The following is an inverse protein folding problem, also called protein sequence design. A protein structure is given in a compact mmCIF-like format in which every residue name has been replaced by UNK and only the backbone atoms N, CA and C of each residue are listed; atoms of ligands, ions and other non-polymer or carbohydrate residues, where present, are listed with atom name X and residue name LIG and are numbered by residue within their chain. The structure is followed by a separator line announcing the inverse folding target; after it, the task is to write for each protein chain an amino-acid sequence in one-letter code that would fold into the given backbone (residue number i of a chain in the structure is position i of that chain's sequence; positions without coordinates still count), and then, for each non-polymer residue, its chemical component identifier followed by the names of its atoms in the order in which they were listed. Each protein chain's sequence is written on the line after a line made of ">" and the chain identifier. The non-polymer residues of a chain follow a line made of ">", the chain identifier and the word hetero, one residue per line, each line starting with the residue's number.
data_IF_170529747297
#
_entry.id   IF_170529747297
#
_cell.length_a   1.000
_cell.length_b   1.000
_cell.length_c   1.000
_cell.angle_alpha   90.00
_cell.angle_beta   90.00
_cell.angle_gamma   90.00
#
_symmetry.space_group_name_H-M   'P 1'
#
loop_
_entity.id
_entity.type
_entity.pdbx_description
1 polymer ?
#
# COMPACT_ATOMS: atom_id res chain seq x y z
N UNK A 1 6.54 10.48 -18.89
CA UNK A 1 5.58 9.43 -18.73
C UNK A 1 3.89 9.88 -19.59
N UNK A 2 3.39 8.61 -20.22
CA UNK A 2 1.86 8.96 -21.02
C UNK A 2 1.12 7.82 -19.80
N UNK A 3 0.10 8.40 -20.02
CA UNK A 3 -1.08 7.32 -18.99
C UNK A 3 -2.28 7.32 -20.44
N UNK A 4 -3.00 5.75 -20.41
CA UNK A 4 -4.41 5.60 -21.37
C UNK A 4 -5.14 4.69 -20.71
N UNK A 5 -6.06 5.40 -20.53
CA UNK A 5 -7.32 5.11 -20.02
C UNK A 5 -8.42 4.88 -20.67
N UNK A 6 -9.43 3.66 -20.70
CA UNK A 6 -10.28 3.19 -21.42
C UNK A 6 -11.15 2.51 -20.68
N UNK A 7 -12.67 2.48 -20.41
CA UNK A 7 -13.52 1.97 -20.16
C UNK A 7 -13.52 1.97 -18.27
N UNK A 8 -12.94 3.22 -18.08
CA UNK A 8 -12.92 2.77 -16.50
C UNK A 8 -13.53 4.21 -16.02
N UNK A 9 -14.59 3.85 -14.45
CA UNK A 9 -15.02 4.27 -14.41
C UNK A 9 -16.01 5.28 -15.15
N UNK A 10 -16.18 6.46 -15.11
CA UNK A 10 -16.97 7.75 -15.72
C UNK A 10 -16.28 8.06 -17.34
N UNK A 11 -14.93 7.10 -17.68
CA UNK A 11 -14.40 7.79 -18.69
C UNK A 11 -14.22 6.57 -19.76
N UNK A 12 -14.82 7.01 -21.24
CA UNK A 12 -14.66 6.20 -22.83
C UNK A 12 -13.41 5.78 -22.98
N UNK A 13 -12.84 7.13 -23.03
CA UNK A 13 -11.39 6.99 -23.65
C UNK A 13 -10.60 8.09 -22.95
N UNK A 14 -9.13 8.05 -22.35
CA UNK A 14 -8.55 9.43 -22.09
C UNK A 14 -7.07 9.04 -22.01
N UNK A 15 -6.28 10.34 -22.71
CA UNK A 15 -4.48 9.96 -22.97
C UNK A 15 -4.23 10.99 -22.22
N UNK A 16 -3.16 11.27 -21.49
CA UNK A 16 -2.74 12.24 -20.75
C UNK A 16 -1.08 11.86 -20.80
N UNK A 17 -0.43 13.31 -21.07
CA UNK A 17 0.94 13.38 -20.87
C UNK A 17 1.30 14.00 -19.90
N UNK A 18 2.20 13.32 -18.76
CA UNK A 18 2.72 13.58 -17.64
C UNK A 18 3.99 14.03 -17.44
N UNK A 19 4.49 15.43 -18.04
CA UNK A 19 5.90 16.09 -17.50
C UNK A 19 5.80 17.20 -16.68
N UNK A 20 6.40 16.87 -15.81
CA UNK A 20 6.51 17.98 -14.52
C UNK A 20 5.07 18.05 -13.92
N UNK A 21 4.51 19.43 -14.01
CA UNK A 21 3.33 19.86 -13.46
C UNK A 21 2.56 19.72 -14.57
N UNK A 22 0.74 18.95 -14.60
CA UNK A 22 0.13 18.24 -15.80
C UNK A 22 -0.79 19.15 -14.89
N UNK A 23 -1.71 19.93 -15.57
CA UNK A 23 -3.39 20.58 -15.32
C UNK A 23 -4.19 19.61 -16.26
N UNK A 24 -4.98 19.27 -15.33
CA UNK A 24 -6.01 18.38 -16.36
C UNK A 24 -7.48 19.70 -15.54
N UNK A 25 -8.28 20.56 -16.65
CA UNK A 25 -9.38 21.11 -16.74
C UNK A 25 -10.29 19.93 -17.52
N UNK A 26 -11.39 20.48 -17.05
CA UNK A 26 -13.30 20.68 -17.82
C UNK A 26 -14.03 20.18 -17.08
N UNK A 27 -15.49 20.28 -17.00
CA UNK A 27 -16.27 20.24 -16.57
C UNK A 27 -16.51 19.59 -15.56
N UNK A 28 -17.37 19.45 -14.91
CA UNK A 28 -17.97 18.62 -13.46
C UNK A 28 -18.23 17.44 -13.93
N UNK A 29 -17.95 16.58 -13.01
CA UNK A 29 -18.60 15.13 -13.96
C UNK A 29 -17.65 14.51 -14.78
N UNK A 30 -16.82 14.69 -16.00
CA UNK A 30 -16.12 14.68 -16.72
C UNK A 30 -15.49 13.28 -16.81
N UNK A 31 -14.64 13.01 -15.63
CA UNK A 31 -14.24 11.92 -15.22
C UNK A 31 -12.55 12.35 -14.89
N UNK A 32 -12.21 13.76 -14.47
CA UNK A 32 -10.76 14.15 -14.01
C UNK A 32 -10.38 13.52 -12.78
N UNK A 33 -11.19 13.04 -11.74
CA UNK A 33 -10.72 12.62 -10.37
C UNK A 33 -10.46 10.69 -10.98
N UNK A 34 -11.30 10.68 -11.82
CA UNK A 34 -11.34 9.06 -12.28
C UNK A 34 -9.71 8.98 -12.68
N UNK A 35 -9.17 10.00 -13.58
CA UNK A 35 -7.76 10.16 -13.63
C UNK A 35 -6.54 9.79 -12.50
N UNK A 36 -7.31 10.84 -11.81
CA UNK A 36 -6.40 10.86 -10.63
C UNK A 36 -6.26 9.28 -10.03
N UNK A 37 -7.17 8.82 -9.40
CA UNK A 37 -7.83 7.64 -8.97
C UNK A 37 -7.24 6.24 -9.87
N UNK A 38 -7.06 6.48 -10.65
CA UNK A 38 -6.55 5.32 -11.77
C UNK A 38 -4.78 5.65 -11.68
N UNK A 39 -4.54 6.75 -11.62
CA UNK A 39 -2.90 6.96 -11.41
C UNK A 39 -2.26 6.63 -10.40
N UNK A 40 -3.25 6.50 -9.35
CA UNK A 40 -2.95 6.46 -7.45
C UNK A 40 -2.82 5.00 -7.63
N UNK A 41 -3.64 4.20 -8.11
CA UNK A 41 -3.87 2.75 -7.53
C UNK A 41 -2.60 2.25 -8.12
N UNK A 42 -2.66 2.56 -9.65
CA UNK A 42 -1.25 1.95 -10.30
C UNK A 42 -0.22 1.73 -9.61
N UNK A 43 -0.13 3.48 -9.03
CA UNK A 43 1.35 3.59 -9.10
C UNK A 43 1.66 3.07 -7.47
N UNK A 44 0.70 2.94 -6.61
CA UNK A 44 0.75 2.36 -5.32
C UNK A 44 0.70 1.24 -5.51
N UNK A 45 0.31 0.04 -6.51
CA UNK A 45 0.17 -1.37 -6.95
C UNK A 45 1.32 -1.81 -7.24
N UNK A 46 2.34 -0.54 -7.79
CA UNK A 46 3.95 -1.44 -8.42
C UNK A 46 4.80 -1.04 -7.63
N UNK A 47 4.56 -0.19 -6.88
CA UNK A 47 5.15 0.84 -5.57
C UNK A 47 6.02 -0.62 -4.79
N UNK A 48 6.98 -1.03 -4.86
CA UNK A 48 8.28 -2.09 -4.12
C UNK A 48 7.07 -3.32 -4.62
N UNK A 49 6.84 -3.82 -5.56
CA UNK A 49 5.91 -5.22 -5.63
C UNK A 49 6.30 -6.14 -5.21
N UNK A 50 7.43 -6.69 -5.47
CA UNK A 50 8.27 -7.61 -5.34
C UNK A 50 7.99 -8.28 -3.51
N UNK A 51 8.25 -6.72 -2.57
CA UNK A 51 7.90 -7.13 -1.38
C UNK A 51 6.53 -6.85 -1.04
N UNK A 52 5.71 -6.47 -1.66
CA UNK A 52 4.27 -6.92 -1.65
C UNK A 52 3.73 -8.36 -1.84
N UNK A 53 4.41 -8.71 -3.00
CA UNK A 53 4.00 -10.50 -3.26
C UNK A 53 4.85 -11.04 -2.00
N UNK A 54 6.12 -10.91 -1.48
CA UNK A 54 6.67 -11.32 -0.51
C UNK A 54 5.81 -11.22 0.80
N UNK A 55 5.52 -9.96 1.23
CA UNK A 55 4.18 -9.91 2.33
C UNK A 55 2.88 -10.77 1.97
N UNK A 56 2.64 -10.62 1.50
CA UNK A 56 1.27 -11.53 1.06
C UNK A 56 1.49 -13.13 1.45
N UNK A 57 2.15 -13.59 0.50
CA UNK A 57 2.68 -15.00 0.99
C UNK A 57 3.29 -15.42 2.23
N UNK A 58 4.13 -14.64 2.68
CA UNK A 58 4.56 -14.60 4.74
C UNK A 58 3.16 -14.79 5.36
N UNK A 59 2.42 -13.86 5.11
CA UNK A 59 1.02 -13.62 5.78
C UNK A 59 0.13 -15.23 5.88
N UNK A 60 0.30 -15.49 4.37
CA UNK A 60 -0.75 -16.59 4.00
C UNK A 60 -0.30 -17.96 4.64
N UNK A 61 1.09 -17.65 4.53
CA UNK A 61 1.93 -19.16 5.37
C UNK A 61 1.47 -18.95 6.69
N UNK A 62 2.10 -17.77 7.16
CA UNK A 62 2.15 -17.41 8.73
C UNK A 62 0.11 -17.61 9.17
N UNK A 63 -0.46 -17.44 8.76
CA UNK A 63 -1.77 -18.20 9.32
C UNK A 63 -2.49 -19.29 9.55
N UNK A 64 -1.92 -20.00 8.15
CA UNK A 64 -1.97 -21.26 7.82
C UNK A 64 -1.08 -22.02 9.24
N UNK A 65 0.38 -21.65 9.32
CA UNK A 65 1.33 -22.15 10.99
C UNK A 65 0.75 -21.87 11.55
N UNK A 66 -0.34 -20.95 12.11
CA UNK A 66 -0.86 -20.27 13.16
C UNK A 66 -1.78 -21.82 13.56
N UNK A 67 -2.29 -22.22 12.83
CA UNK A 67 -3.47 -23.72 12.96
C UNK A 67 -2.71 -24.36 13.35
N UNK A 68 -1.62 -24.99 13.09
CA UNK A 68 -0.60 -25.69 13.27
C UNK A 68 0.23 -25.28 15.37
N UNK A 69 0.26 -23.97 15.67
CA UNK A 69 1.20 -23.76 16.79
C UNK A 69 0.23 -23.59 17.38
N UNK A 70 -1.40 -23.40 17.18
CA UNK A 70 -2.62 -23.60 17.94
C UNK A 70 -3.00 -24.70 18.82
N UNK A 71 -1.78 -25.81 18.41
CA UNK A 71 -2.09 -27.13 19.02
C UNK A 71 -1.00 -27.01 20.55
N UNK A 72 -0.54 -26.23 20.43
CA UNK A 72 0.95 -25.78 21.32
C UNK A 72 0.88 -24.88 22.82
N UNK A 73 1.76 -25.45 23.65
CA UNK A 73 1.55 -24.45 24.52
C UNK A 73 2.79 -23.22 24.16
N UNK A 74 2.31 -21.63 24.00
CA UNK A 74 3.03 -21.04 23.96
C UNK A 74 4.98 -21.18 24.59
N UNK A 75 4.72 -21.06 25.77
CA UNK A 75 5.95 -21.37 26.23
C UNK A 75 7.09 -22.30 25.67
N UNK A 76 6.46 -23.35 25.04
CA UNK A 76 7.54 -24.09 24.17
C UNK A 76 7.55 -23.83 22.74
N UNK A 77 7.03 -22.33 22.26
CA UNK A 77 7.21 -22.14 20.76
C UNK A 77 8.45 -21.06 20.71
N UNK A 78 9.02 -20.93 20.01
CA UNK A 78 10.13 -20.25 19.40
C UNK A 78 9.60 -18.85 18.10
N UNK A 79 9.21 -18.05 18.31
CA UNK A 79 8.47 -16.70 17.47
C UNK A 79 9.63 -16.40 16.79
N UNK A 80 11.02 -16.48 16.77
CA UNK A 80 11.97 -15.95 16.28
C UNK A 80 11.89 -17.14 15.31
N UNK A 81 11.58 -18.22 15.90
CA UNK A 81 11.81 -19.53 14.88
C UNK A 81 11.12 -19.89 13.61
N UNK A 82 9.79 -19.15 14.29
CA UNK A 82 8.46 -19.33 13.39
C UNK A 82 8.80 -17.94 12.02
N UNK A 83 8.92 -16.70 12.50
CA UNK A 83 9.33 -15.61 11.54
C UNK A 83 10.63 -16.54 10.87
N UNK A 84 11.94 -17.12 11.22
CA UNK A 84 12.78 -17.50 10.17
C UNK A 84 12.21 -18.66 9.65
N UNK A 85 11.34 -19.00 10.02
CA UNK A 85 11.18 -20.44 9.09
C UNK A 85 10.23 -20.37 8.01
N UNK A 86 9.52 -18.86 8.13
CA UNK A 86 8.48 -18.81 6.94
C UNK A 86 9.03 -17.80 5.86
N UNK A 87 10.08 -16.95 6.55
CA UNK A 87 11.12 -16.36 5.99
C UNK A 87 11.96 -17.22 4.78
N UNK A 88 11.95 -18.37 5.67
CA UNK A 88 13.23 -19.40 4.84
C UNK A 88 12.10 -20.05 3.35
N UNK A 89 11.45 -20.19 3.67
CA UNK A 89 10.17 -21.34 2.93
C UNK A 89 9.73 -19.75 1.58
N UNK A 90 10.02 -18.72 1.75
CA UNK A 90 9.77 -17.47 0.69
C UNK A 90 10.62 -17.79 -0.28
N UNK A 91 12.16 -17.28 0.70
CA UNK A 91 13.42 -17.44 0.30
C UNK A 91 13.88 -18.67 -0.69
N UNK A 92 13.25 -19.44 -0.60
CA UNK A 92 13.75 -21.10 -1.35
C UNK A 92 12.63 -21.77 -1.92
N UNK A 93 11.22 -20.98 -2.61
CA UNK A 93 10.12 -21.71 -3.16
C UNK A 93 10.48 -22.97 -3.91
N UNK A 94 11.40 -22.80 -4.46
CA UNK A 94 11.25 -23.62 -5.73
C UNK A 94 12.05 -25.34 -4.94
N UNK A 95 12.78 -24.84 -3.88
CA UNK A 95 12.91 -26.23 -2.80
C UNK A 95 12.03 -26.80 -2.44
N UNK A 96 11.18 -25.79 -2.02
CA UNK A 96 10.04 -26.67 -0.99
C UNK A 96 8.89 -26.89 -1.40
N UNK A 97 8.87 -26.95 -2.87
CA UNK A 97 7.59 -27.01 -3.63
C UNK A 97 7.77 -28.12 -3.38
N UNK A 98 6.54 -29.11 -3.45
CA UNK A 98 5.58 -30.41 -3.96
C UNK A 98 6.80 -31.01 -2.77
N UNK A 99 7.45 -30.81 -1.75
CA UNK A 99 8.42 -31.24 -0.54
C UNK A 99 7.58 -31.03 0.28
N UNK A 100 6.61 -31.71 0.49
CA UNK A 100 5.72 -31.60 2.09
C UNK A 100 6.37 -32.44 3.09
N UNK A 101 7.39 -33.58 3.01
CA UNK A 101 7.95 -33.49 4.42
C UNK A 101 9.37 -32.73 4.77
N UNK A 102 9.47 -31.70 4.14
CA UNK A 102 10.58 -30.51 4.25
C UNK A 102 10.16 -29.39 4.98
N UNK A 103 8.62 -29.11 4.41
CA UNK A 103 8.22 -28.07 4.69
C UNK A 103 7.47 -28.16 6.21
N UNK A 104 7.01 -29.25 6.42
CA UNK A 104 6.89 -30.16 7.61
C UNK A 104 7.74 -29.94 9.05
N UNK A 105 8.79 -30.38 8.64
CA UNK A 105 9.98 -30.90 8.93
C UNK A 105 10.25 -29.30 9.70
N UNK A 106 10.49 -28.19 8.76
CA UNK A 106 10.97 -26.90 8.76
C UNK A 106 10.29 -26.13 9.80
N UNK A 107 8.76 -26.33 9.38
CA UNK A 107 7.47 -26.04 10.39
C UNK A 107 8.04 -26.48 11.93
N UNK A 108 7.56 -27.69 12.10
CA UNK A 108 8.23 -28.31 13.19
C UNK A 108 9.51 -27.92 14.40
N UNK A 109 10.58 -27.26 13.98
CA UNK A 109 11.62 -26.78 14.19
C UNK A 109 11.18 -25.81 15.12
N UNK A 110 10.39 -25.22 15.40
CA UNK A 110 10.07 -23.62 16.10
C UNK A 110 9.16 -24.24 17.49
N UNK A 111 9.19 -25.44 17.15
CA UNK A 111 8.50 -26.18 18.51
C UNK A 111 9.19 -27.05 19.68
N UNK A 112 9.39 -27.30 21.07
CA UNK A 112 10.44 -27.81 21.45
C UNK A 112 10.15 -29.42 21.49
N UNK A 113 10.51 -29.95 21.37
CA UNK A 113 10.19 -31.70 21.35
C UNK A 113 9.86 -32.07 22.71
N UNK A 114 9.87 -31.37 24.15
CA UNK A 114 9.69 -31.48 25.07
C UNK A 114 7.98 -31.22 24.87
N UNK A 115 6.90 -30.49 24.49
CA UNK A 115 5.77 -30.14 24.30
C UNK A 115 4.67 -31.34 24.21
N UNK A 116 4.39 -31.08 25.40
CA UNK A 116 3.12 -32.14 25.62
C UNK A 116 2.17 -31.88 24.21
N UNK A 117 2.36 -32.91 23.43
CA UNK A 117 1.17 -33.51 22.01
C UNK A 117 2.26 -32.79 20.93
N UNK A 118 3.85 -32.83 20.68
CA UNK A 118 4.68 -33.00 19.63
C UNK A 118 4.34 -33.93 18.64
N UNK A 119 4.37 -35.09 18.90
CA UNK A 119 4.30 -36.04 18.29
C UNK A 119 2.89 -36.71 17.69
N UNK A 120 1.93 -36.16 18.59
CA UNK A 120 0.11 -36.36 18.24
C UNK A 120 0.01 -35.19 17.43
N UNK A 121 0.40 -33.87 17.48
CA UNK A 121 0.76 -32.64 16.53
C UNK A 121 0.91 -33.69 14.62
N UNK A 122 2.04 -33.91 14.74
CA UNK A 122 2.84 -34.63 13.57
C UNK A 122 2.41 -35.50 13.14
N UNK A 123 1.55 -36.26 13.80
CA UNK A 123 0.48 -37.21 13.30
C UNK A 123 -0.73 -37.02 13.00
N UNK A 124 -1.05 -35.74 12.94
CA UNK A 124 -2.56 -35.54 12.83
C UNK A 124 -2.95 -34.97 11.31
N UNK A 125 -3.52 -35.37 10.80
CA UNK A 125 -4.05 -35.50 9.53
C UNK A 125 -4.21 -33.98 9.39
N UNK A 126 -4.65 -33.12 10.17
CA UNK A 126 -5.22 -31.65 10.59
C UNK A 126 -4.12 -31.33 9.83
N UNK A 127 -2.71 -31.57 10.45
CA UNK A 127 -1.57 -31.33 10.35
C UNK A 127 -1.29 -31.12 8.73
N UNK A 128 -1.08 -32.14 8.53
CA UNK A 128 -1.15 -32.99 6.80
C UNK A 128 -2.05 -31.92 5.77
N UNK A 129 -3.14 -31.95 6.03
CA UNK A 129 -4.08 -31.05 5.40
C UNK A 129 -3.70 -29.65 5.76
N UNK A 130 -2.95 -28.80 6.29
CA UNK A 130 -2.23 -27.56 6.39
C UNK A 130 -0.96 -27.57 5.96
N UNK A 131 -0.17 -28.02 5.74
CA UNK A 131 1.13 -28.51 4.93
C UNK A 131 0.64 -28.74 3.58
N UNK A 132 0.03 -29.01 2.95
CA UNK A 132 -0.88 -29.14 1.72
C UNK A 132 -0.99 -27.80 1.38
N UNK A 133 -2.14 -27.25 2.11
CA UNK A 133 -2.28 -25.66 1.72
C UNK A 133 -0.79 -24.62 1.80
N UNK A 134 0.28 -25.19 2.75
CA UNK A 134 1.18 -24.30 2.39
C UNK A 134 1.85 -24.13 1.28
N UNK A 135 1.75 -25.76 0.62
CA UNK A 135 2.25 -25.80 -0.33
C UNK A 135 1.64 -25.80 -1.31
N UNK A 136 -0.14 -25.68 -1.47
CA UNK A 136 -0.63 -24.49 -2.56
C UNK A 136 -0.31 -23.19 -2.90
N UNK A 137 0.45 -22.40 -1.44
CA UNK A 137 0.58 -20.69 -1.48
C UNK A 137 1.95 -21.32 -1.79
N UNK A 138 2.50 -21.61 -2.00
CA UNK A 138 4.07 -21.65 -2.41
C UNK A 138 4.15 -22.13 -4.12
N UNK A 139 2.97 -22.59 -4.58
CA UNK A 139 2.93 -22.64 -5.88
C UNK A 139 1.82 -21.95 -7.02
N UNK A 140 1.42 -20.87 -5.94
CA UNK A 140 0.84 -19.50 -6.78
C UNK A 140 1.99 -18.92 -7.20
N UNK A 141 1.67 -18.59 -8.70
CA UNK A 141 2.48 -17.40 -9.24
C UNK A 141 3.12 -16.37 -8.49
N UNK A 142 3.80 -15.84 -8.79
CA UNK A 142 3.98 -14.14 -8.21
C UNK A 142 2.94 -13.05 -9.21
N UNK A 143 2.93 -13.41 -10.65
CA UNK A 143 2.14 -12.72 -11.33
C UNK A 143 0.47 -12.70 -10.70
N UNK A 144 0.02 -13.51 -10.43
CA UNK A 144 -1.33 -14.30 -9.76
C UNK A 144 -1.50 -13.20 -8.45
N UNK A 145 -0.89 -13.42 -7.63
CA UNK A 145 -0.66 -12.72 -6.08
C UNK A 145 -1.00 -11.18 -6.69
N UNK A 146 0.28 -10.49 -7.62
CA UNK A 146 0.31 -9.47 -7.79
C UNK A 146 -1.23 -9.07 -8.76
N UNK A 147 -1.99 -9.76 -9.49
CA UNK A 147 -3.32 -9.53 -9.83
C UNK A 147 -4.29 -9.38 -9.20
N UNK A 148 -4.40 -10.30 -8.05
CA UNK A 148 -5.07 -9.86 -6.77
C UNK A 148 -4.63 -8.34 -5.73
N UNK A 149 -3.54 -8.62 -5.62
CA UNK A 149 -3.47 -7.31 -5.07
C UNK A 149 -3.90 -5.48 -5.82
N UNK A 150 -3.74 -5.70 -6.90
CA UNK A 150 -4.24 -4.53 -7.98
C UNK A 150 -5.51 -4.85 -8.30
N UNK A 151 -6.05 -5.33 -8.18
CA UNK A 151 -7.48 -5.96 -8.03
C UNK A 151 -7.98 -5.46 -6.90
N UNK A 152 -7.59 -5.50 -6.14
CA UNK A 152 -8.12 -5.00 -4.71
C UNK A 152 -7.57 -3.52 -4.26
N UNK A 153 -6.43 -3.40 -4.87
CA UNK A 153 -6.07 -1.45 -4.75
C UNK A 153 -7.40 -0.92 -5.65
N UNK A 154 -7.25 -1.22 -6.83
CA UNK A 154 -8.76 -0.73 -7.99
C UNK A 154 -10.22 -0.77 -7.12
N UNK A 155 -10.32 -1.93 -6.50
CA UNK A 155 -11.57 -2.19 -5.85
C UNK A 155 -11.53 -1.30 -4.62
N UNK A 156 -11.03 -0.99 -3.77
CA UNK A 156 -10.79 0.17 -2.92
C UNK A 156 -11.03 1.61 -3.26
N UNK A 157 -10.73 1.74 -4.02
CA UNK A 157 -10.43 3.10 -5.00
C UNK A 157 -11.27 3.33 -5.57
N UNK A 158 -12.00 2.23 -6.34
CA UNK A 158 -13.34 2.91 -6.97
C UNK A 158 -15.05 2.24 -6.49
N UNK A 159 -14.45 1.97 -5.22
CA UNK A 159 -15.83 1.29 -4.54
C UNK A 159 -16.12 0.08 -5.21
N UNK A 160 -15.48 -0.48 -5.89
CA UNK A 160 -16.05 -2.01 -6.93
C UNK A 160 -16.53 -1.84 -7.83
N UNK A 161 -16.49 -0.79 -8.28
CA UNK A 161 -16.95 -0.15 -9.95
C UNK A 161 -16.00 0.14 -10.60
N UNK A 162 -14.78 -0.56 -10.75
CA UNK A 162 -13.85 -0.80 -11.48
C UNK A 162 -13.81 0.16 -13.35
N UNK A 163 -14.92 -0.53 -13.97
CA UNK A 163 -15.26 -0.97 -15.07
C UNK A 163 -16.16 0.45 -15.44
N UNK A 164 -16.35 1.44 -16.46
CA UNK A 164 -17.54 2.07 -16.97
C UNK A 164 -18.83 1.00 -17.01
N UNK A 165 -19.85 1.41 -16.16
CA UNK A 165 -20.79 0.54 -16.16
C UNK A 165 -22.00 0.77 -17.01
N UNK A 166 -21.77 1.74 -17.99
CA UNK A 166 -22.23 1.88 -19.40
C UNK A 166 -21.48 1.49 -20.38
N UNK A 167 -20.55 0.80 -20.19
CA UNK A 167 -20.12 0.23 -21.28
C UNK A 167 -20.01 -1.47 -21.51
N UNK A 168 -19.80 -2.23 -22.51
CA UNK A 168 -19.77 -3.84 -22.12
C UNK A 168 -18.56 -4.03 -22.64
N UNK A 169 -17.55 -3.30 -22.56
CA UNK A 169 -16.14 -3.83 -23.06
C UNK A 169 -15.07 -3.78 -21.92
N UNK A 170 -14.40 -4.30 -21.76
CA UNK A 170 -13.55 -4.41 -21.06
C UNK A 170 -12.41 -2.87 -20.57
N UNK A 171 -12.57 -2.74 -19.45
CA UNK A 171 -11.49 -1.66 -19.49
C UNK A 171 -9.96 -2.04 -19.08
N UNK A 172 -9.83 -0.46 -19.75
CA UNK A 172 -8.06 -0.75 -19.60
C UNK A 172 -7.03 0.38 -19.31
N UNK A 173 -6.10 0.56 -18.08
CA UNK A 173 -5.31 1.19 -17.83
C UNK A 173 -3.60 1.21 -18.42
N UNK A 174 -3.32 1.77 -19.32
CA UNK A 174 -1.67 1.82 -19.80
C UNK A 174 -1.10 3.00 -19.29
N UNK A 175 0.16 2.45 -18.99
CA UNK A 175 1.22 3.09 -18.91
C UNK A 175 2.59 3.52 -18.97
N UNK A 176 3.11 4.19 -19.86
CA UNK A 176 4.26 4.58 -20.34
C UNK A 176 5.24 5.49 -19.41
N UNK A 177 6.38 4.95 -19.07
CA UNK A 177 7.33 5.99 -18.47
C UNK A 177 8.42 5.07 -19.26
N UNK A 178 9.05 6.33 -19.88
CA UNK A 178 10.36 5.60 -20.44
C UNK A 178 9.85 5.05 -22.07
N UNK A 179 11.20 3.82 -21.67
CA UNK A 179 10.94 3.01 -23.03
C UNK A 179 10.03 1.78 -22.20
N UNK A 180 9.50 2.08 -21.46
CA UNK A 180 8.74 0.90 -20.42
C UNK A 180 7.38 0.96 -20.44
N UNK A 181 6.15 0.41 -20.79
CA UNK A 181 4.86 0.02 -20.42
C UNK A 181 4.56 -1.04 -20.69
N UNK A 182 3.31 -0.83 -19.60
CA UNK A 182 2.17 -1.83 -19.19
C UNK A 182 1.31 -1.66 -19.19
N UNK A 183 0.05 -2.41 -19.26
CA UNK A 183 -1.42 -2.67 -19.82
C UNK A 183 -1.56 -3.14 -18.29
N UNK A 184 -2.79 -2.53 -17.68
CA UNK A 184 -3.76 -2.98 -16.86
C UNK A 184 -5.03 -3.78 -17.62
N UNK A 185 -5.76 -4.74 -17.59
CA UNK A 185 -6.92 -4.91 -18.09
C UNK A 185 -7.58 -5.53 -16.74
N UNK A 186 -8.50 -4.57 -17.01
CA UNK A 186 -10.26 -4.63 -16.64
C UNK A 186 -11.28 -5.39 -17.10
N UNK A 187 -11.96 -6.95 -17.06
CA UNK A 187 -12.76 -7.44 -17.53
C UNK A 187 -13.96 -7.13 -17.17
N UNK A 188 -15.43 -7.24 -17.69
CA UNK A 188 -16.40 -7.25 -17.43
C UNK A 188 -16.93 -7.47 -15.65
N UNK A 189 -16.09 -8.21 -15.16
CA UNK A 189 -16.66 -8.70 -13.60
C UNK A 189 -15.83 -7.95 -12.96
N UNK A 190 -15.06 -7.00 -12.99
CA UNK A 190 -14.02 -5.99 -12.49
C UNK A 190 -12.70 -7.10 -11.98
N UNK A 191 -12.30 -8.02 -12.95
CA UNK A 191 -11.05 -8.65 -12.65
C UNK A 191 -9.79 -8.50 -13.25
N UNK A 192 -8.68 -8.11 -13.04
CA UNK A 192 -7.96 -7.70 -13.20
C UNK A 192 -6.39 -8.29 -13.41
N UNK A 193 -6.07 -8.21 -14.42
CA UNK A 193 -4.93 -8.92 -15.29
C UNK A 193 -3.97 -7.60 -16.08
N UNK A 194 -2.82 -8.24 -15.54
CA UNK A 194 -1.07 -7.22 -15.85
C UNK A 194 -0.34 -8.08 -17.05
N UNK A 195 -0.07 -7.57 -18.44
CA UNK A 195 0.50 -7.84 -19.13
C UNK A 195 1.96 -7.95 -18.60
N UNK A 196 2.55 -7.82 -17.77
CA UNK A 196 4.23 -7.22 -17.60
C UNK A 196 4.46 -6.52 -15.77
N UNK A 197 5.07 -7.26 -14.97
CA UNK A 197 5.40 -6.30 -13.63
C UNK A 197 6.48 -5.37 -14.14
N UNK A 198 6.30 -4.00 -13.67
CA UNK A 198 7.42 -2.74 -13.44
C UNK A 198 7.41 -2.59 -12.17
N UNK A 199 8.54 -2.97 -11.44
CA UNK A 199 8.84 -2.35 -10.23
C UNK A 199 9.10 -0.83 -10.22
N UNK A 200 7.66 0.12 -9.69
CA UNK A 200 8.33 1.11 -8.88
C UNK A 200 9.10 1.81 -7.89
N UNK A 201 9.91 2.25 -7.57
CA UNK A 201 10.70 3.11 -6.21
C UNK A 201 9.88 3.91 -5.77
N UNK A 202 9.29 4.81 -5.87
CA UNK A 202 8.26 5.95 -5.94
C UNK A 202 6.59 5.98 -6.01
N UNK A 203 6.25 6.24 -4.57
CA UNK A 203 4.51 5.86 -4.61
C UNK A 203 4.00 7.40 -4.55
N UNK A 204 3.03 7.07 -5.32
CA UNK A 204 2.02 8.31 -5.55
C UNK A 204 0.85 8.74 -4.61
N UNK A 205 1.46 9.77 -4.23
CA UNK A 205 0.17 10.99 -2.72
C UNK A 205 -0.89 11.35 -3.61
N UNK A 206 -2.08 11.17 -3.52
CA UNK A 206 -3.51 11.78 -3.87
C UNK A 206 -4.00 12.75 -2.84
N UNK A 207 -4.14 13.71 -2.88
CA UNK A 207 -4.64 14.64 -1.71
C UNK A 207 -6.13 15.25 -2.44
N UNK A 208 -7.22 14.94 -2.73
CA UNK A 208 -8.41 15.38 -3.07
C UNK A 208 -9.37 15.77 -2.33
N UNK A 209 -8.86 15.93 -0.84
CA UNK A 209 -9.51 16.68 0.15
C UNK A 209 -8.84 16.89 1.18
N UNK A 210 -8.21 18.49 1.71
CA UNK A 210 -7.96 18.70 2.71
C UNK A 210 -8.61 19.17 4.46
N UNK A 211 -9.93 18.57 4.07
CA UNK A 211 -10.67 18.27 5.31
C UNK A 211 -10.28 17.38 6.09
N UNK A 212 -9.67 16.36 5.49
CA UNK A 212 -9.07 15.18 6.09
C UNK A 212 -8.38 15.27 7.71
N UNK A 213 -8.01 16.58 8.02
CA UNK A 213 -7.76 16.84 9.43
C UNK A 213 -8.62 16.49 10.30
N UNK A 214 -10.18 16.74 10.02
CA UNK A 214 -11.53 16.98 10.28
C UNK A 214 -12.07 15.35 11.17
N UNK A 215 -11.39 13.97 10.17
CA UNK A 215 -11.83 12.87 10.53
C UNK A 215 -10.98 12.02 11.54
N UNK A 216 -10.28 12.67 12.54
CA UNK A 216 -9.01 12.50 13.07
C UNK A 216 -9.12 11.14 13.91
N UNK A 217 -10.50 10.79 14.06
CA UNK A 217 -10.71 9.97 14.85
C UNK A 217 -10.93 8.80 14.45
N UNK A 218 -11.22 8.16 13.17
CA UNK A 218 -11.23 6.82 12.40
C UNK A 218 -9.78 6.04 12.31
N UNK A 219 -8.84 6.93 12.19
CA UNK A 219 -7.35 6.43 11.83
C UNK A 219 -7.02 5.45 12.40
N UNK A 220 -7.59 4.62 13.53
CA UNK A 220 -6.74 3.73 14.03
C UNK A 220 -7.68 2.46 14.58
N UNK A 221 -8.81 2.71 13.75
CA UNK A 221 -9.79 1.61 12.76
C UNK A 221 -9.24 0.63 11.41
N UNK A 222 -8.47 1.63 10.67
CA UNK A 222 -7.56 1.63 9.27
C UNK A 222 -6.10 1.22 9.39
N UNK A 223 -5.63 1.09 10.53
CA UNK A 223 -4.58 0.49 10.42
C UNK A 223 -4.32 -0.84 10.09
N UNK A 224 -5.39 -1.80 10.53
CA UNK A 224 -4.79 -3.09 9.50
C UNK A 224 -6.04 -3.11 8.20
N UNK A 225 -6.04 -2.26 7.45
CA UNK A 225 -6.95 -1.91 6.18
C UNK A 225 -5.31 -2.27 5.21
N UNK A 226 -5.29 -3.23 4.52
CA UNK A 226 -4.19 -3.48 3.64
C UNK A 226 -4.39 -2.76 2.38
N UNK A 227 -5.31 -3.43 1.91
CA UNK A 227 -5.83 -2.37 0.62
C UNK A 227 -6.32 -1.26 0.62
N UNK A 228 -6.99 0.18 0.42
CA UNK A 228 -6.95 1.46 0.43
C UNK A 228 -7.08 2.48 -0.03
N UNK A 229 -7.85 2.82 -0.31
CA UNK A 229 -7.80 4.17 -1.09
C UNK A 229 -7.18 5.17 -1.02
N UNK A 230 -7.26 6.35 -1.93
CA UNK A 230 -5.94 7.20 -1.83
C UNK A 230 -6.39 8.01 -0.50
N UNK A 231 -7.65 8.15 0.23
CA UNK A 231 -8.16 9.03 1.43
C UNK A 231 -7.07 8.25 2.91
N UNK A 232 -7.42 6.97 2.66
CA UNK A 232 -7.28 6.17 3.99
C UNK A 232 -5.56 6.11 3.77
N UNK A 233 -4.72 5.98 2.59
CA UNK A 233 -3.69 5.64 2.26
C UNK A 233 -3.03 7.18 3.35
N UNK A 234 -3.83 8.67 2.69
CA UNK A 234 -3.12 9.81 2.94
C UNK A 234 -3.15 9.88 4.13
N UNK A 235 -4.13 9.41 5.24
CA UNK A 235 -3.95 9.49 6.61
C UNK A 235 -3.16 8.56 7.27
N UNK A 236 -3.34 7.72 6.37
CA UNK A 236 -1.81 6.68 7.26
C UNK A 236 -0.09 7.52 7.17
N UNK A 237 -0.06 8.03 6.36
CA UNK A 237 1.04 8.46 5.81
C UNK A 237 1.54 9.94 6.55
N UNK A 238 0.34 10.60 6.99
CA UNK A 238 -0.12 11.72 8.03
C UNK A 238 0.37 11.57 8.99
N UNK A 239 0.09 10.35 9.71
CA UNK A 239 0.30 9.75 11.36
C UNK A 239 1.76 9.14 10.93
N UNK A 240 2.08 8.19 10.12
CA UNK A 240 3.10 7.04 10.24
C UNK A 240 4.46 7.78 9.72
N UNK A 241 4.38 9.31 8.82
CA UNK A 241 5.31 8.89 7.92
C UNK A 241 5.86 7.48 6.99
N UNK A 242 7.24 7.80 6.11
CA UNK A 242 7.55 6.86 5.45
C UNK A 242 8.50 6.63 6.80
N UNK A 243 8.26 4.88 6.70
CA UNK A 243 8.75 4.20 7.75
C UNK A 243 10.18 3.53 7.09
N UNK A 244 10.31 3.36 5.78
CA UNK A 244 11.24 2.41 5.16
C UNK A 244 12.45 3.61 4.66
N UNK A 245 12.08 4.73 5.02
CA UNK A 245 13.73 5.92 5.09
C UNK A 245 14.96 5.20 5.53
N UNK A 246 16.29 4.73 5.21
CA UNK A 246 17.20 5.21 5.83
C UNK A 246 17.77 6.34 5.78
N UNK A 247 18.75 6.28 7.11
CA UNK A 247 19.47 7.61 7.37
C UNK A 247 20.08 8.46 6.75
N UNK A 248 20.33 7.68 5.54
CA UNK A 248 21.75 7.99 4.40
C UNK A 248 20.50 8.61 3.57
N UNK A 249 18.83 8.25 2.85
CA UNK A 249 18.66 8.77 2.30
C UNK A 249 17.61 9.93 2.90
N UNK A 250 17.62 10.04 3.98
CA UNK A 250 17.18 10.94 4.73
C UNK A 250 17.91 12.07 4.88
N UNK A 251 19.38 12.12 4.85
CA UNK A 251 20.41 12.90 4.92
C UNK A 251 20.51 13.77 3.21
N UNK A 252 20.22 12.56 2.28
CA UNK A 252 19.99 12.80 0.71
C UNK A 252 18.95 13.95 0.53
N UNK A 253 17.45 12.88 0.84
CA UNK A 253 16.41 13.96 0.59
C UNK A 253 16.46 15.15 1.49
N UNK A 254 16.79 15.58 2.38
CA UNK A 254 16.50 17.05 3.31
C UNK A 254 17.63 17.70 2.37
N UNK A 255 18.72 17.66 1.92
CA UNK A 255 19.86 18.92 1.01
C UNK A 255 18.51 19.55 0.25
N UNK A 256 17.68 18.17 -0.80
CA UNK A 256 16.90 18.95 -1.34
C UNK A 256 15.55 19.27 -1.40
N UNK A 257 14.81 19.20 -0.17
CA UNK A 257 13.99 18.66 -0.23
C UNK A 257 13.61 20.74 0.32
N UNK A 258 14.52 21.08 1.44
CA UNK A 258 14.75 22.19 2.39
C UNK A 258 14.36 23.33 1.63
N UNK A 259 14.77 23.48 0.18
CA UNK A 259 14.65 25.00 -0.82
C UNK A 259 12.94 24.54 -0.69
N UNK A 260 12.26 23.70 -0.78
CA UNK A 260 10.56 23.20 -1.04
C UNK A 260 10.29 23.48 0.44
N UNK A 261 10.96 22.87 1.26
CA UNK A 261 9.92 23.49 2.85
C UNK A 261 10.33 25.04 2.73
N UNK A 262 11.55 25.35 3.24
CA UNK A 262 11.62 26.93 3.34
C UNK A 262 10.52 27.97 2.17
N UNK A 263 10.27 27.30 0.94
CA UNK A 263 8.85 28.27 0.35
C UNK A 263 7.69 27.82 0.63
N UNK A 264 7.48 26.76 1.19
CA UNK A 264 5.92 26.32 1.55
C UNK A 264 6.31 26.95 3.26
N UNK A 265 7.46 27.12 3.94
CA UNK A 265 7.25 27.79 5.30
C UNK A 265 6.18 29.43 5.46
N UNK A 266 7.32 29.91 4.24
CA UNK A 266 7.01 31.11 4.07
C UNK A 266 4.80 31.32 3.81
N UNK A 267 4.61 30.86 3.30
CA UNK A 267 2.98 30.18 3.10
C UNK A 267 2.30 29.79 4.43
N UNK A 268 2.67 28.77 4.92
CA UNK A 268 2.35 28.12 6.09
C UNK A 268 3.56 28.41 7.28
N UNK A 269 3.65 29.35 7.94
CA UNK A 269 4.44 29.64 9.26
C UNK A 269 4.51 28.59 10.87
N UNK A 270 3.42 28.03 10.66
CA UNK A 270 3.25 27.33 11.69
C UNK A 270 3.58 25.77 11.76
N UNK A 271 3.24 24.81 12.38
CA UNK A 271 3.63 23.49 12.69
C UNK A 271 2.21 22.51 13.17
N UNK A 272 1.71 21.42 12.48
CA UNK A 272 0.81 20.40 13.40
C UNK A 272 1.35 19.79 13.96
N UNK A 273 0.84 20.17 15.15
CA UNK A 273 0.79 19.19 16.47
C UNK A 273 -0.20 18.39 16.36
N UNK A 274 0.10 17.03 17.39
CA UNK A 274 -0.87 15.89 17.59
C UNK A 274 -1.28 16.27 18.91
N UNK A 275 -2.20 16.22 19.53
CA UNK A 275 -2.67 16.53 20.67
C UNK A 275 -3.23 14.89 21.36
N UNK A 276 -2.99 14.61 22.58
CA UNK A 276 -3.86 13.40 23.18
C UNK A 276 -4.74 12.92 22.67
N UNK A 277 -5.76 13.55 22.37
CA UNK A 277 -6.73 13.13 22.05
C UNK A 277 -7.33 12.87 20.60
N UNK A 278 -5.93 12.37 19.93
CA UNK A 278 -5.61 12.06 18.37
C UNK A 278 -6.48 13.48 17.58
N UNK A 279 -6.75 14.10 17.94
CA UNK A 279 -6.66 15.60 17.04
C UNK A 279 -5.28 16.42 16.94
N UNK A 280 -5.74 16.56 15.63
CA UNK A 280 -4.61 18.14 14.93
C UNK A 280 -4.96 19.39 15.14
N UNK A 281 -3.44 20.09 15.78
CA UNK A 281 -3.73 20.94 15.78
C UNK A 281 -2.59 21.88 15.65
N UNK A 282 -3.19 23.29 14.90
CA UNK A 282 -1.72 24.08 14.17
C UNK A 282 -1.15 25.12 15.45
N UNK A 283 0.26 24.85 15.18
CA UNK A 283 0.93 25.70 16.25
C UNK A 283 1.81 27.07 15.00
N UNK A 284 0.84 28.19 15.39
CA UNK A 284 1.44 29.45 14.65
C UNK A 284 2.99 29.94 15.06
N UNK A 285 4.26 29.91 13.97
CA UNK A 285 5.36 30.09 14.68
C UNK A 285 5.66 31.07 15.83
N UNK A 286 6.35 31.29 16.71
CA UNK A 286 6.17 32.32 17.28
C UNK A 286 5.29 32.41 18.86
N UNK A 287 4.20 31.32 18.78
CA UNK A 287 3.28 31.51 20.04
C UNK A 287 3.03 30.05 20.39
N UNK A 288 2.65 30.39 21.48
CA UNK A 288 2.24 29.06 22.45
C UNK A 288 0.85 28.52 22.18
N UNK A 289 0.23 29.30 21.28
CA UNK A 289 -1.27 29.07 21.54
C UNK A 289 -1.95 27.77 20.38
N UNK A 290 -2.16 26.94 20.60
CA UNK A 290 -2.61 26.11 19.12
C UNK A 290 -4.40 26.39 18.79
N UNK A 291 -4.26 26.29 17.84
CA UNK A 291 -5.56 26.36 16.79
C UNK A 291 -6.13 24.86 16.41
N UNK A 292 -6.90 24.65 17.03
CA UNK A 292 -7.61 23.48 16.08
C UNK A 292 -7.76 23.23 14.36
N UNK A 293 -7.09 22.48 13.79
CA UNK A 293 -6.73 22.44 12.47
C UNK A 293 -8.23 21.95 12.01
N UNK A 294 -9.49 21.74 12.16
CA UNK A 294 -10.51 22.33 12.20
C UNK A 294 -11.13 23.86 11.65
N UNK A 295 -10.23 24.46 12.13
CA UNK A 295 -10.56 25.88 11.92
C UNK A 295 -9.49 26.84 10.98
N UNK A 296 -8.78 26.00 10.05
CA UNK A 296 -7.60 26.05 9.05
C UNK A 296 -8.52 26.98 8.02
N UNK A 297 -8.00 27.31 7.18
CA UNK A 297 -8.98 28.02 5.67
C UNK A 297 -8.20 26.77 4.71
N UNK A 298 -9.26 26.24 3.75
CA UNK A 298 -9.00 25.01 3.08
C UNK A 298 -7.39 24.83 2.50
N UNK A 299 -7.07 26.39 1.71
CA UNK A 299 -5.66 26.48 1.34
C UNK A 299 -4.60 26.10 1.90
N UNK A 300 -4.75 27.11 3.59
CA UNK A 300 -3.46 26.64 4.14
C UNK A 300 -3.70 24.99 5.02
N UNK A 301 -4.93 24.38 4.68
CA UNK A 301 -4.80 22.51 5.08
C UNK A 301 -4.12 22.41 4.19
N UNK A 302 -4.31 22.29 2.91
CA UNK A 302 -3.25 21.83 2.25
C UNK A 302 -2.08 22.11 1.72
N UNK A 303 -1.42 23.05 2.34
CA UNK A 303 -0.10 23.53 2.22
C UNK A 303 0.53 22.98 3.43
N UNK A 304 0.10 22.74 4.82
CA UNK A 304 0.03 22.15 5.90
C UNK A 304 0.45 20.48 5.70
N UNK A 305 -0.46 19.33 4.66
CA UNK A 305 -0.27 18.31 4.81
C UNK A 305 0.58 18.53 3.86
N UNK A 306 1.12 19.16 2.58
CA UNK A 306 2.23 19.35 1.75
C UNK A 306 3.49 18.84 2.56
N UNK A 307 3.51 20.10 3.53
CA UNK A 307 4.35 20.61 5.12
C UNK A 307 4.79 19.39 5.48
N UNK A 308 3.60 18.24 5.99
CA UNK A 308 3.72 17.66 6.79
C UNK A 308 4.53 16.54 6.01
N UNK A 309 3.99 15.65 4.69
CA UNK A 309 4.63 15.24 3.72
C UNK A 309 5.76 15.37 3.57
N UNK A 310 6.69 16.58 3.16
CA UNK A 310 7.92 16.65 3.10
C UNK A 310 8.65 16.13 4.62
N UNK A 311 8.34 16.50 5.42
CA UNK A 311 9.14 16.28 6.73
C UNK A 311 8.90 15.41 7.10
N UNK A 312 7.99 14.01 6.97
CA UNK A 312 8.03 12.72 7.24
C UNK A 312 8.60 11.77 6.33
N UNK A 313 8.88 12.37 4.95
CA UNK A 313 9.87 11.71 3.89
C UNK A 313 8.84 10.41 3.01
N UNK A 314 7.35 11.74 3.51
CA UNK A 314 6.35 10.70 2.51
C UNK A 314 6.95 11.31 0.71
N UNK A 315 7.03 12.20 0.76
CA UNK A 315 6.73 12.88 -0.85
C UNK A 315 8.26 13.11 -0.55
N UNK A 316 8.84 12.39 -1.93
CA UNK A 316 10.49 12.21 -2.16
C UNK A 316 10.60 12.71 -3.24
N UNK A 317 11.71 13.15 -3.57
CA UNK A 317 12.38 13.91 -4.70
C UNK A 317 11.71 13.45 -6.16
N UNK A 318 11.57 12.50 -6.29
CA UNK A 318 10.68 12.28 -8.54
C UNK A 318 9.39 11.60 -7.36
N UNK A 319 9.11 11.20 -6.60
CA UNK A 319 7.62 11.35 -6.13
C UNK A 319 6.45 11.90 -6.88
N UNK A 320 5.65 11.08 -6.98
CA UNK A 320 3.90 11.60 -7.85
C UNK A 320 3.22 12.54 -6.72
N UNK A 321 2.95 13.04 -6.99
CA UNK A 321 1.86 14.23 -6.67
C UNK A 321 0.32 14.41 -7.08
N UNK A 322 -0.31 14.03 -6.83
CA UNK A 322 -2.17 14.51 -7.23
C UNK A 322 -2.62 15.12 -6.61
N UNK A 323 -3.06 16.22 -7.01
CA UNK A 323 -3.85 17.57 -6.34
C UNK A 323 -5.16 17.18 -7.57
N UNK A 324 -6.77 17.13 -6.17
CA UNK A 324 -8.01 17.23 -7.23
C UNK A 324 -9.05 18.18 -6.17
#
# INVERSE_FOLDING_TARGET
>A
MKLIIENIGKIGKAEVEINGITVIAGENNTGKSTIGRSLFSVFNSFYNINDQIMIERTRSIGNLTNIIYGNFDRSHLSYARIEKNIQNINDNLEFYKDNLKEIKRVIMTAVSEENNGFEKTIEDPITDEVITRINDVIKISDIDIFNSVLEKNLQAEFNGQINNIFSETCGKIQIQIRDEEMTVLVNTNDKVSVDKKIDLHTEAVYIDDPFIFDESQSIFMHKNLRYRDHRTHLKLKLITGNKDITVIDEIIANKKIEEIYKKISKVCDGEIVSNKQASFGYKKAGSEKILDAKNLSTGLKTFVILKMLLLNGTIENNGTIILD
#
